data_IF_915943799712
#
_entry.id   IF_915943799712
#
_cell.length_a   1.000
_cell.length_b   1.000
_cell.length_c   1.000
_cell.angle_alpha   90.00
_cell.angle_beta   90.00
_cell.angle_gamma   90.00
#
_symmetry.space_group_name_H-M   'P 1'
#
loop_
_entity.id
_entity.type
_entity.pdbx_description
1 polymer ?
#
# COMPACT_ATOMS: atom_id res chain seq x y z
N UNK A 1 9.11 38.18 -15.93
CA UNK A 1 9.86 37.20 -14.99
C UNK A 1 9.32 36.32 -13.97
N UNK A 2 8.33 36.98 -13.26
CA UNK A 2 7.12 36.34 -12.24
C UNK A 2 6.58 35.49 -12.68
N UNK A 3 5.77 35.33 -14.07
CA UNK A 3 5.07 34.69 -14.36
C UNK A 3 5.73 33.07 -14.79
N UNK A 4 7.20 33.88 -15.45
CA UNK A 4 8.26 32.31 -15.65
C UNK A 4 8.30 31.43 -14.78
N UNK A 5 8.69 32.20 -13.56
CA UNK A 5 8.94 31.69 -12.08
C UNK A 5 7.96 30.72 -11.59
N UNK A 6 6.39 31.15 -11.84
CA UNK A 6 5.31 30.78 -11.28
C UNK A 6 4.99 29.73 -11.84
N UNK A 7 5.41 29.72 -13.55
CA UNK A 7 5.67 28.62 -14.60
C UNK A 7 6.06 27.77 -13.95
N UNK A 8 7.41 27.37 -13.92
CA UNK A 8 8.27 26.46 -13.36
C UNK A 8 8.13 26.14 -12.21
N UNK A 9 7.52 26.72 -11.03
CA UNK A 9 7.14 26.21 -9.80
C UNK A 9 6.17 25.39 -9.76
N UNK A 10 5.12 25.55 -10.62
CA UNK A 10 4.00 24.91 -11.26
C UNK A 10 4.34 23.48 -11.12
N UNK A 11 5.34 23.64 -12.75
CA UNK A 11 6.21 22.13 -13.30
C UNK A 11 6.68 21.28 -12.65
N UNK A 12 7.69 21.84 -11.51
CA UNK A 12 8.09 21.14 -10.73
C UNK A 12 6.86 20.33 -9.71
N UNK A 13 5.87 21.32 -9.21
CA UNK A 13 5.02 20.90 -8.23
C UNK A 13 4.00 19.59 -8.89
N UNK A 14 3.80 19.84 -9.95
CA UNK A 14 3.45 18.37 -11.00
C UNK A 14 4.26 17.62 -10.92
N UNK A 15 5.58 17.12 -11.34
CA UNK A 15 6.41 16.45 -10.93
C UNK A 15 6.83 15.84 -9.78
N UNK A 16 6.73 16.44 -8.77
CA UNK A 16 6.82 16.10 -7.30
C UNK A 16 5.20 15.14 -6.88
N UNK A 17 4.16 15.88 -7.58
CA UNK A 17 2.62 14.76 -7.34
C UNK A 17 2.45 14.05 -8.03
N UNK A 18 3.36 13.80 -9.43
CA UNK A 18 3.42 12.80 -10.13
C UNK A 18 4.31 11.51 -9.60
N UNK A 19 5.02 11.94 -9.02
CA UNK A 19 6.71 10.65 -8.64
C UNK A 19 5.65 9.92 -6.79
N UNK A 20 4.88 11.16 -6.22
CA UNK A 20 4.48 11.01 -4.66
C UNK A 20 3.14 9.81 -5.32
N UNK A 21 2.40 10.06 -6.04
CA UNK A 21 1.45 9.53 -6.61
C UNK A 21 2.31 8.19 -6.87
N UNK A 22 2.78 8.18 -7.99
CA UNK A 22 3.41 6.59 -8.42
C UNK A 22 4.15 5.92 -7.11
N UNK A 23 4.71 6.49 -6.01
CA UNK A 23 5.27 6.19 -4.98
C UNK A 23 4.00 5.27 -4.09
N UNK A 24 2.62 6.18 -3.82
CA UNK A 24 1.59 5.67 -3.07
C UNK A 24 0.99 4.31 -3.89
N UNK A 25 1.22 4.20 -5.46
CA UNK A 25 0.66 3.27 -5.68
C UNK A 25 1.39 2.04 -5.70
N UNK A 26 2.61 1.98 -5.90
CA UNK A 26 4.10 0.94 -5.20
C UNK A 26 3.37 0.45 -3.89
N UNK A 27 3.44 1.31 -2.81
CA UNK A 27 3.32 1.48 -1.62
C UNK A 27 1.72 0.69 -1.36
N UNK A 28 0.87 0.42 -2.06
CA UNK A 28 -0.96 0.13 -1.83
C UNK A 28 -0.38 -1.07 -2.42
N UNK A 29 -0.14 -1.42 -3.26
CA UNK A 29 0.58 -2.66 -4.49
C UNK A 29 1.20 -3.87 -3.47
N UNK A 30 2.35 -3.40 -2.24
CA UNK A 30 3.29 -4.05 -2.20
C UNK A 30 2.29 -4.42 -0.80
N UNK A 31 1.24 -3.46 0.09
CA UNK A 31 0.50 -4.43 0.94
C UNK A 31 -0.67 -4.98 0.55
N UNK A 32 -1.26 -4.74 -0.80
CA UNK A 32 -2.17 -5.85 -1.16
C UNK A 32 -1.99 -7.27 -1.87
N UNK A 33 -0.89 -7.28 -2.12
CA UNK A 33 0.11 -8.53 -1.90
C UNK A 33 0.13 -9.44 -1.34
N UNK A 34 0.61 -8.72 0.06
CA UNK A 34 0.14 -9.37 1.31
C UNK A 34 -0.91 -9.87 2.03
N UNK A 35 -2.13 -9.02 1.28
CA UNK A 35 -3.59 -9.51 2.18
C UNK A 35 -3.79 -10.52 0.61
N UNK A 36 -3.55 -10.70 -0.26
CA UNK A 36 -3.93 -11.65 -1.29
C UNK A 36 -3.09 -13.03 -0.65
N UNK A 37 -1.84 -12.60 0.16
CA UNK A 37 -0.78 -14.00 0.78
C UNK A 37 -1.54 -14.14 2.04
N UNK A 38 -2.69 -13.52 2.82
CA UNK A 38 -2.96 -13.90 3.98
C UNK A 38 -4.60 -14.53 3.51
N UNK A 39 -4.91 -14.16 2.56
CA UNK A 39 -6.53 -15.13 2.11
C UNK A 39 -6.33 -16.54 1.50
N UNK A 40 -5.23 -16.84 0.77
CA UNK A 40 -4.75 -17.44 0.19
C UNK A 40 -4.17 -18.70 2.02
N UNK A 41 -4.20 -17.83 2.64
CA UNK A 41 -3.83 -19.32 3.86
C UNK A 41 -5.30 -19.59 4.07
N UNK A 42 -6.23 -18.72 4.55
CA UNK A 42 -7.76 -18.99 4.81
C UNK A 42 -7.84 -20.12 3.94
N UNK A 43 -7.87 -21.21 4.60
CA UNK A 43 -8.60 -22.27 3.93
C UNK A 43 -9.40 -23.23 5.63
N UNK A 44 -10.30 -23.84 4.74
CA UNK A 44 -11.26 -24.94 5.90
C UNK A 44 -10.42 -26.62 5.80
N UNK A 45 -10.46 -26.87 7.62
CA UNK A 45 -10.55 -28.59 7.17
C UNK A 45 -11.50 -29.01 6.13
N UNK A 46 -10.45 -30.27 5.89
CA UNK A 46 -11.47 -31.31 5.12
C UNK A 46 -12.65 -31.48 6.06
N UNK A 47 -13.62 -31.91 5.38
CA UNK A 47 -15.17 -32.44 6.22
C UNK A 47 -14.89 -33.81 5.90
N UNK A 48 -15.64 -34.67 6.94
CA UNK A 48 -15.13 -36.29 6.50
C UNK A 48 -14.21 -36.64 6.63
N UNK A 49 -12.74 -35.81 7.52
CA UNK A 49 -11.35 -36.33 6.89
C UNK A 49 -10.93 -37.93 7.85
N UNK A 50 -10.36 -38.49 7.10
CA UNK A 50 -9.91 -39.68 8.40
C UNK A 50 -8.80 -38.89 9.03
N UNK A 51 -7.86 -40.43 9.79
CA UNK A 51 -7.10 -39.87 10.56
C UNK A 51 -5.76 -38.97 10.11
N UNK A 52 -5.33 -39.77 8.71
CA UNK A 52 -4.09 -39.10 7.92
C UNK A 52 -4.64 -37.59 7.96
N UNK A 53 -5.79 -37.13 7.00
CA UNK A 53 -6.17 -35.84 6.28
C UNK A 53 -5.97 -35.19 7.90
N UNK A 54 -6.34 -35.84 8.87
CA UNK A 54 -6.35 -34.78 9.97
C UNK A 54 -5.22 -34.86 10.52
N UNK A 55 -4.36 -35.49 10.55
CA UNK A 55 -2.82 -35.31 10.88
C UNK A 55 -2.33 -34.13 10.14
N UNK A 56 -2.41 -34.12 8.93
CA UNK A 56 -1.85 -33.22 7.95
C UNK A 56 -2.62 -31.97 7.67
N UNK A 57 -3.92 -31.92 7.77
CA UNK A 57 -4.63 -30.53 8.41
C UNK A 57 -3.78 -29.63 9.68
N UNK A 58 -3.69 -30.47 10.73
CA UNK A 58 -2.70 -30.17 11.93
C UNK A 58 -1.39 -29.44 11.49
N UNK A 59 -0.93 -30.05 10.79
CA UNK A 59 0.41 -29.76 10.05
C UNK A 59 0.44 -28.27 9.73
N UNK A 60 0.00 -28.25 8.83
CA UNK A 60 -0.62 -27.18 7.79
C UNK A 60 -0.91 -26.20 8.77
N UNK A 61 -1.72 -26.00 9.68
CA UNK A 61 -2.46 -24.99 10.67
C UNK A 61 -1.37 -24.14 11.46
N UNK A 62 -0.41 -25.13 12.11
CA UNK A 62 0.61 -24.80 12.87
C UNK A 62 1.60 -24.08 12.54
N UNK A 63 1.98 -24.46 10.75
CA UNK A 63 2.56 -23.80 9.90
C UNK A 63 1.87 -22.43 9.43
N UNK A 64 0.93 -22.48 8.81
CA UNK A 64 -0.16 -21.38 8.39
C UNK A 64 -0.83 -20.22 9.40
N UNK A 65 -0.68 -20.63 10.76
CA UNK A 65 -0.71 -19.80 11.91
C UNK A 65 0.49 -18.89 12.09
N UNK A 66 1.82 -19.59 12.34
CA UNK A 66 3.13 -18.69 12.24
C UNK A 66 3.34 -17.81 10.67
N UNK A 67 3.16 -18.50 9.90
CA UNK A 67 3.29 -17.33 8.61
C UNK A 67 2.01 -15.90 8.62
N UNK A 68 0.61 -16.47 8.81
CA UNK A 68 -0.29 -14.91 9.44
C UNK A 68 1.19 -14.54 10.35
N UNK A 69 1.13 -14.84 11.08
CA UNK A 69 1.55 -13.54 11.98
C UNK A 69 2.53 -12.79 11.47
N UNK A 70 3.57 -13.73 10.86
CA UNK A 70 4.60 -12.95 10.01
C UNK A 70 3.97 -11.77 9.07
N UNK A 71 2.96 -12.50 7.88
CA UNK A 71 2.33 -11.41 7.43
C UNK A 71 1.47 -10.24 7.97
N UNK A 72 0.90 -10.43 9.43
CA UNK A 72 0.75 -9.53 9.62
C UNK A 72 1.13 -8.61 10.35
N UNK A 73 2.45 -8.80 10.89
CA UNK A 73 3.38 -7.60 11.42
C UNK A 73 4.08 -6.93 10.10
N UNK A 74 4.33 -7.29 8.96
CA UNK A 74 4.27 -7.07 8.00
C UNK A 74 3.53 -6.01 7.12
N UNK A 75 2.06 -6.33 7.44
CA UNK A 75 0.30 -5.64 6.91
C UNK A 75 1.20 -4.89 7.56
N UNK A 76 1.08 -4.50 8.67
CA UNK A 76 1.29 -3.13 9.79
C UNK A 76 2.17 -2.12 9.35
N UNK A 77 3.08 -2.73 9.40
CA UNK A 77 4.45 -1.64 8.63
C UNK A 77 4.53 -1.22 7.13
N UNK A 78 3.92 -2.48 6.24
CA UNK A 78 3.25 -1.19 4.89
C UNK A 78 2.01 -0.74 5.01
N UNK A 79 1.44 -0.63 6.40
CA UNK A 79 0.11 0.18 6.13
C UNK A 79 0.40 1.57 6.60
N UNK A 80 1.84 1.37 7.92
CA UNK A 80 2.06 2.70 8.12
C UNK A 80 2.70 3.42 7.06
N UNK A 81 4.06 2.34 6.20
CA UNK A 81 4.66 3.21 4.93
C UNK A 81 3.34 4.24 4.15
N UNK A 82 2.22 3.00 3.70
CA UNK A 82 1.12 3.85 2.81
C UNK A 82 0.42 5.11 3.42
N UNK A 83 -0.21 4.93 4.89
CA UNK A 83 -0.42 6.30 5.71
C UNK A 83 0.63 7.59 5.47
N UNK A 84 1.84 7.00 5.32
CA UNK A 84 3.12 8.05 5.41
C UNK A 84 3.30 8.84 3.71
N UNK A 85 2.75 7.95 2.59
CA UNK A 85 2.76 8.16 1.37
C UNK A 85 1.85 8.95 0.63
N UNK A 86 0.85 8.36 1.50
CA UNK A 86 -0.71 9.27 1.37
C UNK A 86 -0.56 10.61 1.58
N UNK A 87 0.05 11.01 2.70
CA UNK A 87 0.37 12.02 3.54
C UNK A 87 1.25 13.32 2.78
N UNK A 88 1.97 12.53 1.82
CA UNK A 88 3.21 13.53 0.93
C UNK A 88 2.25 13.61 -0.23
N UNK A 89 1.53 12.87 -0.89
CA UNK A 89 0.46 12.70 -2.35
C UNK A 89 -0.48 13.66 -1.75
N UNK A 90 -0.99 13.49 -0.55
CA UNK A 90 -1.82 15.11 -0.35
C UNK A 90 -0.95 16.34 -0.09
N UNK A 91 -0.53 16.47 0.44
CA UNK A 91 0.47 17.93 0.59
C UNK A 91 1.15 18.47 -1.19
N UNK A 92 2.09 17.45 -1.45
CA UNK A 92 2.39 17.36 -2.85
C UNK A 92 1.14 18.09 -3.88
N UNK A 93 -0.14 17.27 -4.04
CA UNK A 93 -1.57 17.54 -4.05
C UNK A 93 -2.00 19.12 -3.73
N UNK A 94 -1.44 19.63 -2.73
CA UNK A 94 -2.42 20.75 -2.07
C UNK A 94 -0.99 22.21 -2.63
N UNK A 95 0.08 21.58 -2.80
CA UNK A 95 0.65 22.67 -3.60
C UNK A 95 0.61 23.04 -4.75
N UNK A 96 0.16 21.70 -5.83
CA UNK A 96 -0.03 21.95 -7.46
C UNK A 96 -1.18 22.90 -7.47
N UNK A 97 -1.92 22.56 -6.37
CA UNK A 97 -3.68 22.94 -6.61
C UNK A 97 -3.18 24.36 -6.43
N UNK A 98 -2.51 25.32 -5.35
CA UNK A 98 -2.32 26.83 -5.08
C UNK A 98 -1.43 26.95 -6.12
N UNK A 99 -0.83 26.11 -6.83
CA UNK A 99 0.43 26.82 -7.79
C UNK A 99 -0.71 27.51 -8.83
N UNK A 100 -1.45 26.46 -9.14
CA UNK A 100 -2.54 26.08 -10.27
C UNK A 100 -3.56 27.60 -10.29
N UNK A 101 -3.83 27.54 -9.15
CA UNK A 101 -4.74 29.00 -8.88
C UNK A 101 -4.13 30.01 -9.23
N UNK A 102 -3.00 30.54 -8.54
CA UNK A 102 -1.93 31.55 -8.27
C UNK A 102 -1.79 31.50 -9.79
N UNK A 103 -1.93 31.19 -10.72
CA UNK A 103 -2.14 31.65 -12.36
C UNK A 103 -3.04 32.11 -12.76
N UNK A 104 -4.40 31.75 -12.51
CA UNK A 104 -5.78 32.31 -12.76
C UNK A 104 -5.72 33.79 -12.54
N UNK A 105 -4.84 34.21 -11.23
CA UNK A 105 -5.33 35.89 -10.97
C UNK A 105 -4.21 36.38 -11.51
#
# INVERSE_FOLDING_TARGET
MKDERLARLRQMAEMVLETRSAELARATARRDALREQLTALDRLPPAGADLAASQSWFAFEQWASARRAEINLNLAAREAERLGQLQETRRAFGRSQVLGRLKKV
#
